data_IF_309098837676
#
_entry.id   IF_309098837676
#
_cell.length_a   1.000
_cell.length_b   1.000
_cell.length_c   1.000
_cell.angle_alpha   90.00
_cell.angle_beta   90.00
_cell.angle_gamma   90.00
#
_symmetry.space_group_name_H-M   'P 1'
#
loop_
_entity.id
_entity.type
_entity.pdbx_description
1 polymer ?
#
# COMPACT_ATOMS: atom_id res chain seq x y z
N UNK A 1 -15.36 -16.60 13.24
CA UNK A 1 -14.07 -15.64 14.35
C UNK A 1 -13.33 -14.69 13.02
N UNK A 2 -13.61 -13.05 13.71
CA UNK A 2 -12.63 -12.16 12.46
C UNK A 2 -11.30 -12.63 12.56
N UNK A 3 -10.57 -12.79 11.11
CA UNK A 3 -9.36 -12.57 10.88
C UNK A 3 -8.88 -10.92 10.78
N UNK A 4 -8.43 -10.25 11.79
CA UNK A 4 -7.84 -8.89 11.88
C UNK A 4 -6.97 -8.95 10.79
N UNK A 5 -7.14 -7.74 10.19
CA UNK A 5 -6.10 -7.38 9.11
C UNK A 5 -4.76 -6.79 9.37
N UNK A 6 -3.79 -6.90 9.61
CA UNK A 6 -2.90 -6.58 9.59
C UNK A 6 -2.12 -5.43 8.78
N UNK A 7 -1.97 -4.37 9.49
CA UNK A 7 -1.13 -3.19 8.18
C UNK A 7 -0.12 -3.41 7.38
N UNK A 8 0.51 -4.32 8.06
CA UNK A 8 2.33 -4.28 8.00
C UNK A 8 2.15 -5.70 6.70
N UNK A 9 1.10 -5.83 6.72
CA UNK A 9 1.00 -7.10 5.46
C UNK A 9 0.15 -6.67 4.31
N UNK A 10 -0.10 -4.85 4.55
CA UNK A 10 -0.43 -4.21 3.35
C UNK A 10 -1.39 -5.15 2.63
N UNK A 11 -1.92 -4.60 1.08
CA UNK A 11 -2.90 -5.19 0.34
C UNK A 11 -2.96 -6.52 0.48
N UNK A 12 -1.69 -7.27 0.66
CA UNK A 12 -1.93 -8.72 0.40
C UNK A 12 -2.63 -9.21 1.29
N UNK A 13 -2.27 -8.98 2.74
CA UNK A 13 -2.77 -9.43 3.96
C UNK A 13 -4.63 -9.74 4.09
N UNK A 14 -4.53 -7.87 3.65
CA UNK A 14 -6.08 -7.61 3.68
C UNK A 14 -6.99 -8.65 2.34
N UNK A 15 -6.25 -9.17 1.36
CA UNK A 15 -6.76 -10.03 0.49
C UNK A 15 -7.04 -11.65 1.37
N UNK A 16 -5.92 -11.92 2.04
CA UNK A 16 -6.47 -13.02 2.72
C UNK A 16 -7.26 -12.97 4.13
N UNK A 17 -7.53 -11.90 4.62
CA UNK A 17 -8.98 -10.98 5.48
C UNK A 17 -10.18 -11.49 4.53
N UNK A 18 -10.52 -11.06 3.55
CA UNK A 18 -11.27 -11.67 2.78
C UNK A 18 -11.71 -12.69 2.28
N UNK A 19 -10.65 -13.75 2.20
CA UNK A 19 -10.88 -15.27 2.19
C UNK A 19 -11.29 -15.68 3.49
N UNK A 20 -10.67 -15.35 4.53
CA UNK A 20 -11.55 -15.59 5.73
C UNK A 20 -12.91 -15.43 6.33
N UNK A 21 -12.65 -13.89 5.95
CA UNK A 21 -14.41 -13.31 6.38
C UNK A 21 -15.16 -13.72 5.93
N UNK A 22 -14.93 -13.42 4.38
CA UNK A 22 -16.42 -13.41 3.51
C UNK A 22 -16.33 -15.01 3.39
N UNK A 23 -14.82 -15.95 2.34
CA UNK A 23 -15.37 -16.88 2.30
C UNK A 23 -14.81 -18.16 3.09
N UNK A 24 -14.65 -17.94 4.19
CA UNK A 24 -14.88 -19.26 5.74
C UNK A 24 -13.50 -20.20 5.64
N UNK A 25 -12.70 -19.79 4.75
CA UNK A 25 -11.23 -20.57 4.39
C UNK A 25 -9.64 -19.58 4.16
N UNK A 26 -9.14 -20.32 4.27
CA UNK A 26 -7.68 -19.55 3.52
C UNK A 26 -7.73 -19.60 2.06
N UNK A 27 -6.82 -18.63 1.51
CA UNK A 27 -6.61 -18.50 0.32
C UNK A 27 -5.68 -20.04 -0.43
N UNK A 28 -5.47 -20.38 -1.59
CA UNK A 28 -4.55 -21.68 -1.72
C UNK A 28 -3.94 -22.02 -1.98
N UNK A 29 -2.98 -20.66 -2.62
CA UNK A 29 -1.84 -20.20 -2.41
C UNK A 29 -1.30 -18.93 -2.13
N UNK A 30 -0.06 -18.36 -2.55
CA UNK A 30 0.63 -17.16 -2.56
C UNK A 30 -0.13 -16.63 -4.25
N UNK A 31 0.15 -17.07 -5.00
CA UNK A 31 -0.01 -16.57 -6.59
C UNK A 31 -1.49 -16.07 -6.49
N UNK A 32 -2.56 -16.87 -5.91
CA UNK A 32 -3.37 -16.44 -5.38
C UNK A 32 -4.26 -14.75 -4.63
N UNK A 33 -3.02 -14.85 -3.67
CA UNK A 33 -3.15 -13.02 -3.27
C UNK A 33 -2.43 -12.63 -4.02
N UNK A 34 -1.72 -12.53 -4.53
CA UNK A 34 -0.75 -11.63 -5.56
C UNK A 34 -1.68 -11.63 -6.96
N UNK A 35 -2.83 -12.17 -7.42
CA UNK A 35 -3.18 -12.08 -8.46
C UNK A 35 -4.58 -10.78 -8.00
N UNK A 36 -5.70 -11.30 -6.89
CA UNK A 36 -6.37 -10.41 -6.07
C UNK A 36 -5.85 -9.01 -5.56
N UNK A 37 -4.31 -8.86 -5.23
CA UNK A 37 -3.69 -7.93 -4.71
C UNK A 37 -3.62 -7.07 -6.01
N UNK A 38 -3.24 -7.28 -6.88
CA UNK A 38 -3.01 -6.56 -8.16
C UNK A 38 -4.33 -6.58 -8.89
N UNK A 39 -5.80 -7.09 -8.61
CA UNK A 39 -7.32 -6.57 -8.87
C UNK A 39 -7.27 -5.28 -8.20
N UNK A 40 -7.09 -5.16 -6.81
CA UNK A 40 -7.25 -4.29 -5.97
C UNK A 40 -6.71 -3.11 -6.28
N UNK A 41 -5.22 -3.04 -6.40
CA UNK A 41 -4.31 -1.52 -6.93
C UNK A 41 -5.00 -1.35 -8.05
N UNK A 42 -5.65 -2.31 -9.13
CA UNK A 42 -6.17 -1.57 -10.60
C UNK A 42 -7.33 -0.92 -10.31
N UNK A 43 -8.04 -1.39 -9.94
CA UNK A 43 -9.64 -1.54 -9.57
C UNK A 43 -10.10 -0.69 -8.21
N UNK A 44 -9.15 -0.45 -7.10
CA UNK A 44 -10.11 -0.17 -5.56
C UNK A 44 -10.15 -0.81 -5.32
N UNK A 45 -10.71 -0.70 -3.85
CA UNK A 45 -10.86 -1.43 -2.74
C UNK A 45 -12.50 -2.48 -3.09
N UNK A 46 -13.18 -0.99 -3.42
CA UNK A 46 -14.68 -1.39 -3.36
C UNK A 46 -15.35 -2.51 -4.25
N UNK A 47 -14.13 -2.23 -5.78
CA UNK A 47 -14.58 -3.44 -6.66
C UNK A 47 -13.54 -4.53 -6.53
N UNK A 48 -12.72 -4.74 -5.73
CA UNK A 48 -12.07 -6.05 -4.99
C UNK A 48 -13.11 -7.13 -3.87
N UNK A 49 -13.76 -6.08 -2.98
CA UNK A 49 -14.54 -6.46 -1.89
C UNK A 49 -15.61 -6.83 -2.64
N UNK A 50 -16.53 -6.11 -3.65
CA UNK A 50 -17.65 -6.49 -4.46
C UNK A 50 -17.42 -7.92 -5.33
N UNK A 51 -16.35 -8.46 -5.63
CA UNK A 51 -15.73 -9.33 -6.68
C UNK A 51 -16.26 -10.14 -5.65
N UNK A 52 -15.82 -10.62 -3.97
CA UNK A 52 -15.47 -11.77 -3.38
C UNK A 52 -16.88 -11.99 -3.10
N UNK A 53 -17.57 -10.89 -2.58
CA UNK A 53 -19.44 -10.97 -2.28
C UNK A 53 -19.89 -11.89 -3.72
N UNK A 54 -19.64 -10.98 -4.65
CA UNK A 54 -20.18 -11.90 -6.47
C UNK A 54 -19.29 -12.80 -6.98
N UNK A 55 -18.53 -13.60 -6.51
CA UNK A 55 -17.68 -14.97 -6.20
C UNK A 55 -18.85 -16.04 -6.85
N UNK A 56 -18.31 -16.76 -7.56
CA UNK A 56 -19.28 -18.12 -7.47
C UNK A 56 -19.32 -18.70 -5.95
N UNK A 57 -18.40 -19.06 -5.94
CA UNK A 57 -18.08 -19.58 -4.34
C UNK A 57 -19.00 -18.95 -2.92
N UNK A 58 -18.63 -17.64 -3.54
CA UNK A 58 -19.71 -17.05 -2.46
C UNK A 58 -20.99 -17.18 -2.45
N UNK A 59 -21.65 -17.00 -3.56
CA UNK A 59 -23.53 -17.46 -4.10
C UNK A 59 -23.60 -18.85 -3.87
N UNK A 60 -23.04 -19.87 -4.40
CA UNK A 60 -23.06 -21.23 -4.26
C UNK A 60 -23.68 -21.78 -2.78
N UNK A 61 -22.52 -21.36 -1.41
CA UNK A 61 -23.14 -21.65 -0.38
C UNK A 61 -24.71 -20.61 0.37
N UNK A 62 -25.29 -19.97 -0.40
CA UNK A 62 -26.10 -19.52 -0.09
C UNK A 62 -26.64 -18.51 1.23
N UNK A 63 -25.55 -18.16 1.55
CA UNK A 63 -25.54 -17.33 2.76
C UNK A 63 -26.84 -16.20 3.16
N UNK A 64 -27.08 -16.27 4.00
CA UNK A 64 -28.64 -15.37 4.62
C UNK A 64 -27.97 -14.16 4.24
N UNK A 65 -28.82 -12.90 3.82
CA UNK A 65 -28.76 -11.67 4.17
C UNK A 65 -27.98 -11.33 5.49
N UNK A 66 -28.82 -11.67 6.38
CA UNK A 66 -28.02 -11.00 8.12
C UNK A 66 -26.96 -11.43 7.73
N UNK A 67 -26.45 -12.83 7.72
CA UNK A 67 -25.14 -13.10 7.77
C UNK A 67 -24.30 -12.69 6.89
N UNK A 68 -24.51 -12.46 5.49
CA UNK A 68 -24.23 -11.30 4.34
C UNK A 68 -23.66 -9.99 5.24
N UNK A 69 -24.53 -9.22 5.95
CA UNK A 69 -23.80 -7.81 6.65
C UNK A 69 -23.07 -8.08 7.41
N UNK A 70 -23.12 -9.37 8.76
CA UNK A 70 -22.01 -9.33 9.35
C UNK A 70 -20.86 -9.47 8.14
N UNK A 71 -20.59 -10.11 7.57
CA UNK A 71 -19.49 -10.51 6.81
C UNK A 71 -19.03 -9.43 6.06
N UNK A 72 -19.82 -8.18 5.93
CA UNK A 72 -19.50 -6.72 5.19
C UNK A 72 -18.90 -6.09 6.43
N UNK A 73 -19.46 -5.96 7.58
CA UNK A 73 -18.82 -5.55 8.87
C UNK A 73 -17.57 -5.87 9.27
N UNK A 74 -16.91 -7.65 9.58
CA UNK A 74 -15.98 -7.98 9.55
C UNK A 74 -14.93 -7.76 8.30
N UNK A 75 -15.19 -7.55 6.93
CA UNK A 75 -14.26 -8.07 6.08
C UNK A 75 -13.87 -6.11 5.92
N UNK A 76 -14.64 -5.27 5.86
CA UNK A 76 -14.51 -3.84 5.73
C UNK A 76 -14.05 -2.84 6.59
N UNK A 77 -14.85 -3.34 8.02
CA UNK A 77 -14.44 -2.47 8.96
C UNK A 77 -14.35 -3.28 10.52
N UNK A 78 -13.77 -4.26 9.50
CA UNK A 78 -13.02 -5.11 11.05
C UNK A 78 -13.03 -5.08 12.32
N UNK A 79 -14.73 -5.51 12.42
CA UNK A 79 -15.42 -5.94 13.72
C UNK A 79 -16.48 -6.07 13.49
N UNK A 80 -17.30 -6.63 14.96
CA UNK A 80 -18.88 -7.23 14.26
C UNK A 80 -19.76 -5.64 14.43
N UNK A 81 -20.91 -6.12 13.86
CA UNK A 81 -22.06 -5.33 14.14
C UNK A 81 -22.82 -5.22 15.21
N UNK A 82 -23.81 -4.57 15.39
CA UNK A 82 -25.04 -4.37 16.70
C UNK A 82 -26.33 -5.05 16.17
N UNK A 83 -26.91 -5.38 16.53
CA UNK A 83 -28.39 -5.86 16.33
C UNK A 83 -29.03 -5.20 14.98
N UNK A 84 -29.17 -3.65 15.44
CA UNK A 84 -29.94 -2.54 15.17
C UNK A 84 -29.21 -2.38 13.48
N UNK A 85 -28.23 -2.54 13.19
CA UNK A 85 -27.26 -1.87 12.25
C UNK A 85 -27.20 -3.33 11.00
N UNK A 86 -27.43 -4.35 11.89
CA UNK A 86 -27.58 -5.58 11.14
C UNK A 86 -29.28 -5.60 10.31
N UNK A 87 -30.14 -5.14 11.39
CA UNK A 87 -31.71 -4.93 10.66
C UNK A 87 -31.49 -3.98 9.86
N UNK A 88 -30.69 -2.50 9.65
CA UNK A 88 -30.87 -2.29 8.60
C UNK A 88 -30.58 -2.05 7.13
N UNK A 89 -29.15 -2.78 7.17
CA UNK A 89 -29.05 -2.73 6.36
C UNK A 89 -29.07 -4.40 5.44
N UNK A 90 -29.63 -5.80 6.37
CA UNK A 90 -30.58 -6.25 6.03
C UNK A 90 -31.86 -5.66 4.97
N UNK A 91 -32.59 -4.85 5.59
CA UNK A 91 -33.82 -4.55 5.09
C UNK A 91 -33.28 -3.71 3.62
N UNK A 92 -32.38 -3.34 3.86
CA UNK A 92 -31.67 -2.24 2.38
C UNK A 92 -31.32 -3.01 1.29
N UNK A 93 -30.87 -4.28 1.39
CA UNK A 93 -30.23 -5.21 0.61
C UNK A 93 -31.49 -6.09 -0.02
N UNK A 94 -32.66 -6.10 1.11
CA UNK A 94 -33.70 -7.17 0.69
C UNK A 94 -35.00 -6.15 0.22
N UNK A 95 -34.88 -4.89 -0.32
CA UNK A 95 -35.08 -4.32 -0.82
C UNK A 95 -35.02 -3.54 -1.82
N UNK A 96 -33.65 -4.34 -2.23
CA UNK A 96 -33.03 -4.49 -3.92
C UNK A 96 -31.57 -3.71 -3.91
N UNK A 97 -31.26 -3.21 -2.59
CA UNK A 97 -29.34 -2.07 -2.45
C UNK A 97 -28.66 -3.44 -2.94
N UNK A 98 -27.86 -3.03 -4.14
CA UNK A 98 -26.92 -3.82 -4.94
C UNK A 98 -25.87 -3.89 -4.09
N UNK A 99 -25.11 -5.39 -4.01
CA UNK A 99 -24.02 -5.41 -3.08
C UNK A 99 -22.75 -4.29 -3.66
N UNK A 100 -22.55 -3.82 -4.73
CA UNK A 100 -21.78 -2.47 -5.01
C UNK A 100 -22.20 -1.27 -4.16
N UNK A 101 -23.62 -1.35 -3.98
CA UNK A 101 -23.75 0.10 -3.27
C UNK A 101 -23.54 -0.14 -1.57
N UNK A 102 -23.97 -1.31 -0.97
CA UNK A 102 -23.59 -1.96 0.22
C UNK A 102 -22.26 -1.73 0.55
N UNK A 103 -21.52 -2.09 -0.44
CA UNK A 103 -19.71 -1.55 0.22
C UNK A 103 -19.38 -0.10 -0.11
N UNK A 104 -20.22 0.46 -1.39
CA UNK A 104 -20.18 1.80 -1.21
C UNK A 104 -20.12 2.62 -0.15
N UNK A 105 -21.68 2.30 0.55
CA UNK A 105 -22.18 3.43 1.99
C UNK A 105 -20.91 2.84 3.00
N UNK A 106 -20.36 1.38 3.48
CA UNK A 106 -19.36 1.31 4.47
C UNK A 106 -18.24 1.64 3.95
N UNK A 107 -17.82 2.15 2.76
CA UNK A 107 -16.44 2.39 2.58
C UNK A 107 -16.35 4.00 2.14
N UNK A 108 -17.48 4.42 2.28
CA UNK A 108 -17.66 5.81 2.45
C UNK A 108 -18.25 6.75 3.55
N UNK A 109 -18.06 5.53 4.61
CA UNK A 109 -18.75 5.69 5.99
C UNK A 109 -17.76 6.89 6.43
N UNK A 110 -18.11 7.73 7.39
CA UNK A 110 -17.19 8.05 8.71
C UNK A 110 -16.14 6.96 9.36
N UNK A 111 -16.98 6.24 9.82
CA UNK A 111 -16.47 5.17 10.69
C UNK A 111 -14.98 4.32 10.10
N UNK A 112 -15.53 4.26 8.94
CA UNK A 112 -14.63 3.50 7.52
C UNK A 112 -13.65 4.77 7.69
N UNK A 113 -13.17 5.84 7.31
CA UNK A 113 -12.73 6.95 7.80
C UNK A 113 -11.94 7.07 8.65
N UNK A 114 -12.39 6.78 9.95
CA UNK A 114 -11.39 6.65 11.28
C UNK A 114 -10.61 5.65 11.30
N UNK A 115 -11.10 4.67 10.85
CA UNK A 115 -10.79 3.64 11.07
C UNK A 115 -9.17 3.04 10.12
N UNK A 116 -9.19 3.82 8.81
CA UNK A 116 -8.20 3.88 8.15
C UNK A 116 -7.37 4.74 8.67
N UNK A 117 -7.41 5.82 9.89
CA UNK A 117 -6.66 6.90 10.35
C UNK A 117 -5.95 6.37 11.09
N UNK A 118 -7.06 5.35 11.83
CA UNK A 118 -5.87 4.65 13.26
C UNK A 118 -5.89 3.21 12.66
N UNK A 119 -5.32 2.90 11.34
CA UNK A 119 -4.65 1.65 11.26
C UNK A 119 -5.42 0.42 11.15
N UNK A 120 -6.97 0.47 11.02
CA UNK A 120 -7.39 -0.95 11.49
C UNK A 120 -8.50 -1.41 10.13
N UNK A 121 -8.59 -0.38 9.24
CA UNK A 121 -8.89 -0.92 7.61
C UNK A 121 -7.67 -0.03 6.55
N UNK A 122 -7.70 -1.19 5.15
CA UNK A 122 -6.92 -0.91 4.45
C UNK A 122 -7.58 0.39 4.18
N UNK A 123 -6.51 1.21 3.17
CA UNK A 123 -6.96 2.25 2.41
C UNK A 123 -7.68 1.84 1.32
N UNK A 124 -8.66 2.93 1.14
CA UNK A 124 -9.63 2.71 -0.14
C UNK A 124 -9.02 3.01 -1.61
N UNK A 125 -8.23 3.60 -1.48
CA UNK A 125 -7.19 3.06 -2.99
C UNK A 125 -6.25 2.87 -2.51
N UNK A 126 -5.49 1.39 -2.49
CA UNK A 126 -4.03 0.39 -2.16
C UNK A 126 -3.71 1.41 -3.16
N UNK A 127 -2.12 1.56 -2.63
CA UNK A 127 -1.27 1.86 -3.81
C UNK A 127 0.23 1.14 -3.56
N UNK A 128 0.61 1.20 -4.50
CA UNK A 128 1.84 0.52 -4.34
C UNK A 128 3.18 0.63 -3.54
N UNK A 129 3.46 2.17 -3.12
CA UNK A 129 3.94 3.10 -2.38
C UNK A 129 3.92 2.75 -1.13
N UNK A 130 2.60 2.46 -0.83
CA UNK A 130 2.17 2.22 0.88
C UNK A 130 3.24 0.55 1.27
N UNK A 131 2.82 -0.18 0.41
CA UNK A 131 3.57 -1.53 0.34
C UNK A 131 5.21 -1.34 0.23
N UNK A 132 5.30 -0.67 -0.13
CA UNK A 132 7.15 -0.39 -0.59
C UNK A 132 7.71 0.45 0.54
N UNK A 133 6.82 1.56 1.68
CA UNK A 133 7.13 2.21 2.76
C UNK A 133 7.21 0.89 3.79
N UNK A 134 6.19 0.00 3.76
CA UNK A 134 6.40 -0.86 5.06
C UNK A 134 7.45 -1.92 4.60
N UNK A 135 7.64 -2.24 3.21
CA UNK A 135 9.13 -2.89 2.89
C UNK A 135 10.19 -2.31 3.20
N UNK A 136 10.44 -1.10 3.43
CA UNK A 136 11.77 -0.24 3.73
C UNK A 136 11.27 -0.09 5.03
N UNK A 137 10.70 -0.05 6.22
CA UNK A 137 10.63 0.00 7.73
C UNK A 137 11.51 -1.30 8.18
N UNK A 138 10.66 -2.37 7.53
CA UNK A 138 10.94 -4.22 7.75
C UNK A 138 12.19 -4.40 7.37
N UNK A 139 12.74 -3.87 5.96
CA UNK A 139 13.97 -4.44 6.23
C UNK A 139 15.80 -3.57 5.97
N UNK A 140 15.04 -2.34 6.43
CA UNK A 140 16.16 -1.33 6.92
C UNK A 140 15.93 -1.11 8.22
N UNK A 141 14.81 -0.85 8.66
CA UNK A 141 14.54 -0.11 10.07
C UNK A 141 14.30 -1.64 11.23
N UNK A 142 14.63 -2.83 10.66
CA UNK A 142 13.88 -4.10 11.57
C UNK A 142 12.75 -3.66 12.29
N UNK A 143 11.87 -3.35 11.75
CA UNK A 143 10.55 -3.20 12.49
C UNK A 143 9.24 -2.66 11.68
N UNK A 144 8.22 -2.46 12.21
CA UNK A 144 6.80 -2.62 11.26
C UNK A 144 7.06 -0.91 11.96
N UNK A 145 6.13 -0.43 10.50
CA UNK A 145 5.56 1.04 10.54
C UNK A 145 4.40 1.13 12.03
N UNK A 146 4.63 1.93 12.54
CA UNK A 146 3.74 2.24 14.02
C UNK A 146 1.91 2.44 13.45
N UNK A 147 1.84 2.83 12.49
CA UNK A 147 0.24 2.98 11.79
C UNK A 147 0.14 3.45 10.53
N UNK A 148 -1.10 3.68 10.13
CA UNK A 148 -1.01 3.81 8.46
C UNK A 148 -1.02 5.21 8.32
N UNK A 149 -1.54 6.25 9.13
CA UNK A 149 -0.91 7.63 9.24
C UNK A 149 -0.01 7.69 8.59
N UNK A 150 1.68 7.02 9.57
CA UNK A 150 2.89 6.99 9.00
C UNK A 150 3.27 6.93 7.93
N UNK A 151 2.89 5.19 7.77
CA UNK A 151 3.02 4.94 6.00
C UNK A 151 2.19 6.04 5.23
N UNK A 152 1.54 6.51 5.02
CA UNK A 152 0.73 7.41 4.38
C UNK A 152 1.51 8.59 4.00
N UNK A 153 1.96 9.56 5.48
CA UNK A 153 3.01 10.45 5.09
C UNK A 153 4.17 10.50 4.44
N UNK A 154 4.73 8.95 4.84
CA UNK A 154 6.07 8.54 3.78
C UNK A 154 5.61 8.37 2.41
N UNK A 155 4.19 7.63 2.06
CA UNK A 155 4.36 7.45 0.87
C UNK A 155 3.82 8.91 -0.05
N UNK A 156 3.78 9.78 0.76
CA UNK A 156 3.40 11.37 -0.01
C UNK A 156 4.67 11.55 -0.19
N UNK A 157 5.72 11.52 0.80
CA UNK A 157 6.56 11.79 0.11
C UNK A 157 7.56 11.24 -0.59
N UNK A 158 7.55 10.19 -1.08
CA UNK A 158 7.97 9.04 -1.68
C UNK A 158 7.32 9.49 -2.96
N UNK A 159 6.09 9.42 -3.12
CA UNK A 159 5.46 10.05 -4.79
C UNK A 159 6.16 11.48 -4.97
N UNK A 160 6.24 12.49 -4.02
CA UNK A 160 6.83 13.80 -4.59
C UNK A 160 8.30 14.18 -4.72
N UNK A 161 9.01 12.99 -3.99
CA UNK A 161 10.49 13.42 -4.03
C UNK A 161 10.90 11.88 -4.72
N UNK A 162 10.34 10.66 -4.97
CA UNK A 162 10.34 9.67 -5.83
C UNK A 162 11.25 8.62 -5.30
N UNK A 163 10.99 7.13 -4.92
CA UNK A 163 11.40 6.42 -4.53
C UNK A 163 12.97 6.31 -3.97
N UNK A 164 13.83 6.80 -4.77
CA UNK A 164 15.51 6.76 -4.20
C UNK A 164 15.35 7.33 -3.64
N UNK A 165 14.95 8.65 -3.38
CA UNK A 165 15.33 9.50 -2.00
C UNK A 165 14.02 9.38 -0.94
N UNK A 166 13.30 8.48 -0.85
CA UNK A 166 12.83 7.39 0.07
C UNK A 166 13.60 6.04 0.99
N UNK A 167 14.44 5.69 -0.13
CA UNK A 167 15.43 4.74 0.29
C UNK A 167 16.38 5.19 1.08
N UNK A 168 17.08 6.56 0.20
CA UNK A 168 18.34 7.16 1.06
C UNK A 168 17.91 7.57 2.22
N UNK A 169 16.15 8.19 2.42
CA UNK A 169 15.68 8.78 3.61
C UNK A 169 16.26 7.93 4.77
N UNK A 170 15.70 6.52 4.53
CA UNK A 170 15.82 5.70 5.36
C UNK A 170 17.04 5.47 5.65
N UNK A 171 17.99 4.86 4.76
CA UNK A 171 19.61 4.48 5.12
C UNK A 171 19.88 5.88 5.75
N UNK A 172 19.79 7.13 5.63
CA UNK A 172 20.28 8.36 6.70
C UNK A 172 19.78 8.75 7.24
N UNK A 173 18.77 8.16 7.94
CA UNK A 173 17.99 8.58 9.20
C UNK A 173 18.95 7.94 10.52
N UNK A 174 18.43 8.90 11.62
CA UNK A 174 19.17 8.87 13.06
C UNK A 174 19.04 7.62 12.99
N UNK A 175 17.92 7.21 13.31
CA UNK A 175 17.34 5.61 13.44
C UNK A 175 18.62 4.22 12.90
N UNK A 176 18.56 4.60 11.69
CA UNK A 176 19.18 4.09 10.97
C UNK A 176 20.97 4.07 11.57
N UNK A 177 21.15 4.76 11.94
CA UNK A 177 22.57 5.62 12.09
C UNK A 177 22.81 4.77 13.41
N UNK A 178 21.73 4.43 14.31
CA UNK A 178 21.90 4.30 15.80
C UNK A 178 22.16 2.82 16.00
N UNK A 179 21.82 2.09 14.94
CA UNK A 179 21.97 0.71 14.72
C UNK A 179 23.85 0.41 14.40
N UNK A 180 24.36 1.22 14.79
CA UNK A 180 25.65 1.40 14.14
C UNK A 180 26.29 0.13 13.35
N UNK A 181 25.84 -0.32 12.30
CA UNK A 181 25.86 -1.38 11.36
C UNK A 181 26.98 -1.00 10.93
N UNK A 182 27.78 -2.52 10.52
CA UNK A 182 28.85 -2.48 9.22
C UNK A 182 28.50 -2.38 8.01
N UNK A 183 29.30 -2.04 7.24
CA UNK A 183 28.93 -1.96 5.33
C UNK A 183 28.54 -3.28 5.20
N UNK A 184 29.17 -4.51 5.12
CA UNK A 184 28.02 -5.60 4.57
C UNK A 184 26.58 -5.56 5.40
N UNK A 185 26.62 -5.41 6.31
CA UNK A 185 25.17 -5.50 6.61
C UNK A 185 24.00 -4.76 6.24
N UNK A 186 24.93 -3.14 5.98
CA UNK A 186 24.22 -2.18 5.10
C UNK A 186 24.02 -2.95 3.61
N UNK A 187 24.85 -3.47 2.85
CA UNK A 187 24.79 -4.27 1.50
C UNK A 187 23.36 -5.07 1.96
N UNK A 188 23.59 -6.12 3.05
CA UNK A 188 22.64 -7.05 2.52
C UNK A 188 21.17 -6.21 3.03
N UNK A 189 21.16 -5.04 3.27
CA UNK A 189 19.59 -4.76 3.64
C UNK A 189 19.10 -3.66 1.75
N UNK A 190 20.52 -3.44 1.60
CA UNK A 190 20.24 -2.62 -0.10
C UNK A 190 19.55 -3.76 -0.43
N UNK A 191 19.63 -4.86 -0.61
CA UNK A 191 19.33 -6.14 -1.14
C UNK A 191 18.06 -6.82 -1.10
N UNK A 192 17.62 -6.51 0.36
CA UNK A 192 16.14 -7.19 1.10
C UNK A 192 15.39 -5.77 0.98
N UNK A 193 15.99 -4.62 0.89
CA UNK A 193 14.97 -3.25 0.18
C UNK A 193 14.45 -3.40 -0.43
N UNK A 194 15.61 -3.28 -1.83
CA UNK A 194 15.19 -3.10 -3.28
C UNK A 194 14.98 -3.73 -3.89
N UNK A 195 15.70 -5.12 -3.78
CA UNK A 195 15.59 -6.24 -4.44
C UNK A 195 14.87 -7.28 -3.88
N UNK A 196 14.43 -7.53 -2.71
CA UNK A 196 13.81 -7.90 -2.05
C UNK A 196 14.59 -9.90 -2.45
N UNK A 197 15.69 -9.85 -2.14
CA UNK A 197 16.34 -11.62 -2.01
C UNK A 197 17.45 -11.06 -0.81
N UNK A 198 18.22 -12.43 -0.22
CA UNK A 198 19.73 -11.97 0.13
C UNK A 198 20.70 -11.80 -0.93
N UNK A 199 21.31 -11.10 -0.73
CA UNK A 199 22.67 -11.41 -1.55
C UNK A 199 23.66 -12.33 -1.38
N UNK A 200 24.50 -12.75 -2.54
CA UNK A 200 25.37 -13.87 -1.91
C UNK A 200 26.45 -13.40 -1.66
N UNK A 201 27.70 -13.92 -0.89
CA UNK A 201 29.28 -13.64 -0.69
C UNK A 201 29.51 -12.32 -1.14
N UNK A 202 30.17 -13.18 -2.77
CA UNK A 202 30.59 -12.25 -3.31
C UNK A 202 30.14 -10.61 -3.49
N UNK A 203 28.57 -11.01 -3.97
CA UNK A 203 27.88 -9.34 -3.59
C UNK A 203 28.11 -8.78 -2.79
N UNK A 204 28.10 -9.06 -1.83
CA UNK A 204 28.28 -8.18 -0.74
C UNK A 204 29.37 -8.15 -0.64
N UNK A 205 30.12 -8.46 -0.63
CA UNK A 205 31.85 -7.98 -0.13
C UNK A 205 32.53 -7.21 -1.83
N UNK A 206 32.04 -7.04 -2.61
CA UNK A 206 31.71 -6.26 -3.84
C UNK A 206 31.65 -4.96 -3.87
N UNK A 207 30.62 -4.89 -2.81
CA UNK A 207 29.40 -3.92 -2.54
C UNK A 207 29.77 -2.89 -1.44
N UNK A 208 30.37 -3.70 -0.83
CA UNK A 208 31.17 -3.24 1.00
C UNK A 208 32.35 -2.59 0.47
N UNK A 209 33.07 -3.11 -0.27
CA UNK A 209 34.64 -2.87 -0.88
C UNK A 209 34.16 -1.20 -1.32
N UNK A 210 33.38 -1.25 -2.43
CA UNK A 210 33.11 0.16 -3.16
C UNK A 210 32.70 1.12 -2.01
N UNK A 211 31.96 0.97 -1.15
CA UNK A 211 31.23 1.94 -0.09
C UNK A 211 32.11 2.03 0.30
N UNK A 212 33.25 1.21 0.98
CA UNK A 212 34.38 1.55 2.25
C UNK A 212 35.71 2.32 0.70
N UNK A 213 35.51 2.25 -0.21
CA UNK A 213 36.21 2.81 -1.31
C UNK A 213 35.83 4.61 -1.41
N UNK A 214 34.74 4.91 -0.77
CA UNK A 214 34.33 6.28 -0.88
C UNK A 214 32.72 6.44 -1.88
N UNK A 215 32.20 5.19 -2.00
CA UNK A 215 31.26 5.80 -2.39
C UNK A 215 29.80 5.66 -1.48
N UNK A 216 29.46 6.68 -2.07
CA UNK A 216 27.97 7.17 -1.25
C UNK A 216 27.24 5.96 -1.23
N UNK A 217 26.02 6.45 -0.13
CA UNK A 217 25.05 5.25 -0.25
C UNK A 217 23.69 5.46 -0.96
N UNK A 218 23.95 6.97 -1.15
CA UNK A 218 22.73 7.45 -2.41
C UNK A 218 23.58 7.37 -3.64
N UNK A 219 24.38 6.79 -4.00
CA UNK A 219 25.02 6.16 -5.06
C UNK A 219 25.25 4.81 -5.18
N UNK A 220 25.23 4.04 -4.38
CA UNK A 220 24.98 2.45 -3.74
C UNK A 220 23.39 2.50 -4.08
N UNK A 221 22.78 3.14 -3.74
CA UNK A 221 20.82 2.62 -4.11
C UNK A 221 20.49 3.13 -5.29
N UNK A 222 21.39 4.31 -6.27
CA UNK A 222 21.13 4.63 -7.89
C UNK A 222 21.62 3.23 -8.35
N UNK A 223 22.91 2.71 -7.77
CA UNK A 223 23.19 1.11 -8.37
C UNK A 223 22.09 0.39 -8.48
N UNK A 224 21.73 0.38 -7.58
CA UNK A 224 20.54 -1.35 -7.11
C UNK A 224 19.21 -0.82 -7.99
N UNK A 225 18.50 0.52 -8.21
CA UNK A 225 17.48 1.02 -8.52
C UNK A 225 17.59 0.67 -10.12
N UNK A 226 19.12 1.14 -10.79
CA UNK A 226 18.47 1.73 -12.17
C UNK A 226 19.84 0.15 -12.55
N UNK A 227 19.87 -1.31 -12.03
CA UNK A 227 20.26 -2.38 -12.11
C UNK A 227 19.44 -2.93 -13.19
N UNK A 228 19.55 -3.90 -14.33
CA UNK A 228 19.03 -4.75 -14.69
C UNK A 228 18.27 -5.59 -14.22
N UNK A 229 19.01 -6.21 -13.32
CA UNK A 229 18.05 -7.34 -11.76
C UNK A 229 16.67 -6.55 -11.39
N UNK A 230 17.10 -4.63 -10.61
CA UNK A 230 15.70 -4.12 -10.35
C UNK A 230 14.68 -4.27 -11.49
N UNK A 231 14.85 -4.35 -12.34
CA UNK A 231 14.64 -4.33 -14.04
C UNK A 231 13.38 -5.52 -14.12
N UNK A 232 13.96 -6.63 -14.17
CA UNK A 232 14.30 -8.03 -13.77
C UNK A 232 13.57 -8.78 -13.31
N UNK A 233 13.63 -8.20 -11.87
CA UNK A 233 13.09 -8.89 -11.02
C UNK A 233 11.51 -8.22 -10.80
N UNK A 234 10.84 -9.37 -11.36
CA UNK A 234 9.15 -9.14 -11.57
C UNK A 234 8.75 -8.80 -10.34
N UNK A 235 9.37 -8.16 -9.22
CA UNK A 235 8.54 -6.69 -8.07
C UNK A 235 8.47 -5.83 -8.92
N UNK A 236 7.92 -5.65 -10.22
CA UNK A 236 7.33 -4.71 -10.90
C UNK A 236 6.04 -4.37 -10.70
N UNK A 237 5.76 -4.41 -8.92
CA UNK A 237 4.52 -3.95 -8.13
C UNK A 237 4.58 -3.72 -6.84
N UNK A 238 6.02 -3.92 -6.16
CA UNK A 238 6.49 -3.58 -4.99
C UNK A 238 7.19 -2.42 -4.91
N UNK A 239 7.46 -1.48 -5.95
CA UNK A 239 8.12 -0.03 -6.16
C UNK A 239 7.59 0.45 -7.37
N UNK A 240 6.24 1.45 -6.98
CA UNK A 240 5.93 1.98 -8.11
C UNK A 240 6.98 2.87 -8.96
N UNK A 241 7.47 2.44 -10.15
CA UNK A 241 8.27 3.56 -11.17
C UNK A 241 8.46 4.98 -10.45
N UNK A 242 8.69 5.65 -9.80
CA UNK A 242 8.56 7.09 -9.88
C UNK A 242 9.27 7.94 -11.23
N UNK A 243 8.46 8.79 -11.56
CA UNK A 243 8.16 9.54 -12.66
C UNK A 243 9.65 9.72 -13.14
N UNK A 244 10.10 9.35 -14.56
CA UNK A 244 10.59 9.64 -15.36
C UNK A 244 10.53 8.83 -16.53
N UNK A 245 9.18 8.91 -17.49
CA UNK A 245 9.65 9.80 -18.91
C UNK A 245 8.38 10.39 -19.21
N UNK A 246 8.15 11.73 -18.84
CA UNK A 246 7.52 12.94 -19.77
C UNK A 246 8.50 12.92 -21.24
N UNK A 247 8.01 11.74 -21.95
CA UNK A 247 8.09 12.04 -23.54
C UNK A 247 7.00 12.12 -24.04
N UNK A 248 6.54 13.31 -24.58
CA UNK A 248 5.34 13.59 -24.97
C UNK A 248 5.67 13.29 -26.31
N UNK A 249 5.20 12.01 -27.02
CA UNK A 249 5.58 11.76 -28.20
C UNK A 249 4.31 13.12 -28.91
N UNK A 250 4.44 14.21 -28.89
CA UNK A 250 4.11 14.89 -29.93
C UNK A 250 3.76 14.69 -31.47
N UNK A 251 2.78 13.57 -31.47
CA UNK A 251 2.33 13.37 -33.05
C UNK A 251 1.63 14.42 -33.46
N UNK A 252 2.12 15.39 -34.24
CA UNK A 252 1.84 16.35 -35.20
C UNK A 252 1.34 15.56 -36.32
N UNK A 253 -0.01 15.85 -36.10
CA UNK A 253 -0.76 16.16 -37.82
C UNK A 253 -2.34 16.64 -37.45
N UNK A 254 -1.99 18.00 -37.63
CA UNK A 254 -3.34 18.60 -38.39
C UNK A 254 -5.05 18.66 -38.45
N UNK A 255 -5.13 19.64 -37.41
CA UNK A 255 -6.50 20.46 -38.09
C UNK A 255 -7.62 19.71 -37.09
N UNK A 256 -8.32 20.96 -36.21
CA UNK A 256 -9.70 21.85 -36.36
C UNK A 256 -9.92 22.50 -35.34
N UNK A 257 -9.90 23.91 -35.58
CA UNK A 257 -10.30 24.71 -34.11
C UNK A 257 -11.13 24.28 -33.19
N UNK A 258 -11.85 25.29 -32.68
CA UNK A 258 -12.71 25.64 -31.17
C UNK A 258 -12.22 25.89 -30.28
N UNK A 259 -12.87 27.34 -29.57
CA UNK A 259 -13.04 28.14 -28.49
C UNK A 259 -12.98 28.05 -27.06
N UNK A 260 -12.66 28.70 -26.24
CA UNK A 260 -13.55 28.58 -25.02
C UNK A 260 -13.02 27.82 -24.22
N UNK A 261 -13.28 28.27 -22.54
CA UNK A 261 -13.16 29.36 -22.07
C UNK A 261 -12.39 28.86 -20.44
N UNK A 262 -11.81 30.05 -19.98
CA UNK A 262 -10.78 30.32 -18.64
C UNK A 262 -11.65 29.93 -17.45
N UNK A 263 -11.46 28.98 -16.24
CA UNK A 263 -11.60 28.34 -15.14
C UNK A 263 -10.38 28.77 -13.73
N UNK A 264 -10.06 29.05 -13.35
CA UNK A 264 -9.06 29.20 -12.47
C UNK A 264 -9.69 28.90 -11.00
N UNK A 265 -8.54 27.58 -10.49
CA UNK A 265 -9.30 27.09 -9.20
C UNK A 265 -8.18 27.50 -8.25
N UNK A 266 -7.95 28.04 -7.21
CA UNK A 266 -7.39 28.44 -6.08
C UNK A 266 -7.52 27.12 -4.94
N UNK A 267 -6.51 26.29 -4.76
CA UNK A 267 -6.91 25.86 -3.30
C UNK A 267 -6.03 25.84 -2.39
N UNK A 268 -5.97 26.86 -1.22
CA UNK A 268 -5.06 27.17 -0.77
C UNK A 268 -5.55 26.25 0.65
N UNK A 269 -5.21 25.56 1.26
CA UNK A 269 -5.75 25.22 2.63
C UNK A 269 -4.39 24.85 4.00
N UNK A 270 -4.17 25.30 4.62
CA UNK A 270 -2.95 25.24 5.68
C UNK A 270 -3.68 24.32 6.45
N UNK A 271 -3.00 23.25 7.25
CA UNK A 271 -3.69 21.75 7.61
C UNK A 271 -2.43 22.33 8.94
N UNK A 272 -3.14 22.91 9.89
CA UNK A 272 -1.43 22.52 11.14
C UNK A 272 -2.22 21.43 11.95
N UNK A 273 -1.17 20.81 12.60
CA UNK A 273 -0.78 19.58 13.31
C UNK A 273 -0.71 19.98 15.15
N UNK A 274 -1.33 19.52 15.64
CA UNK A 274 -1.00 20.19 17.12
C UNK A 274 0.13 19.28 17.68
N UNK A 275 0.64 19.62 18.96
CA UNK A 275 1.81 18.87 19.12
C UNK A 275 1.47 17.38 19.87
N UNK A 276 2.44 16.62 19.80
CA UNK A 276 1.43 15.16 20.90
C UNK A 276 2.58 13.87 20.10
N UNK A 277 3.73 13.65 20.48
CA UNK A 277 4.66 12.83 20.49
C UNK A 277 5.17 12.29 19.12
N UNK A 278 6.16 12.70 19.03
CA UNK A 278 7.07 12.56 18.93
C UNK A 278 8.54 11.58 19.01
N UNK A 279 8.48 11.11 18.06
CA UNK A 279 9.14 10.33 17.18
C UNK A 279 9.27 11.05 16.38
N UNK A 280 10.38 12.28 15.72
CA UNK A 280 10.98 12.77 14.17
C UNK A 280 11.55 11.98 13.51
N UNK A 281 10.76 11.32 12.70
CA UNK A 281 12.05 10.65 11.67
C UNK A 281 12.06 12.41 11.02
N UNK A 282 13.37 12.90 11.64
CA UNK A 282 13.73 13.92 10.87
C UNK A 282 14.76 12.98 9.39
N UNK A 283 14.16 12.97 8.78
CA UNK A 283 14.63 12.65 7.65
C UNK A 283 15.23 14.02 7.12
N UNK A 284 16.60 14.29 7.22
CA UNK A 284 17.40 15.73 6.54
C UNK A 284 16.91 15.55 5.26
N UNK A 285 17.03 16.85 4.76
CA UNK A 285 16.71 17.36 3.43
C UNK A 285 15.42 17.81 2.92
#
# INVERSE_FOLDING_TARGET
MIRQWNPCGGTADFIGTLYHNVLDRDPESQEVIDFHTKVAYNTGLVNTVVGFFNSIEYRIKSIPTEETVKKLYRSILNREPGVAEVDHHTQEITRGRSMEDAVRVFVQSHEYSERVQHGLSLHPRPDLTFDFIITLYQNILDRDPENQAVIYFHSEVAKDRGLRMAVTGFFTSDEYRAKDLSTPETVKKLYRAILGREPDTWEVEHHAQEINRGRSLEDAVRVFVDSPEYHTRTRKELVPLGASTGVFESKRAAGSTAKHSSGRYHFGSRISFGPGLGISLMIPF
#
